data_IF_580782630956
#
_entry.id   IF_580782630956
#
_cell.length_a   1.000
_cell.length_b   1.000
_cell.length_c   1.000
_cell.angle_alpha   90.00
_cell.angle_beta   90.00
_cell.angle_gamma   90.00
#
_symmetry.space_group_name_H-M   'P 1'
#
loop_
_entity.id
_entity.type
_entity.pdbx_description
1 polymer ?
#
# COMPACT_ATOMS: atom_id res chain seq x y z
N UNK A 1 70.03 -6.85 38.29
CA UNK A 1 68.90 -5.39 39.05
C UNK A 1 67.76 -5.26 37.47
N UNK A 2 68.82 -4.59 36.79
CA UNK A 2 68.09 -4.08 35.78
C UNK A 2 67.55 -5.30 34.54
N UNK A 3 67.58 -6.38 34.30
CA UNK A 3 67.15 -7.67 33.26
C UNK A 3 66.17 -8.09 34.28
N UNK A 4 66.47 -8.26 35.80
CA UNK A 4 65.39 -9.42 36.02
C UNK A 4 63.32 -7.69 36.38
N UNK A 5 63.97 -6.42 36.85
CA UNK A 5 62.97 -5.35 36.30
C UNK A 5 62.17 -5.02 34.99
N UNK A 6 63.60 -5.21 34.14
CA UNK A 6 62.91 -4.84 32.70
C UNK A 6 62.01 -6.37 32.02
N UNK A 7 62.76 -7.39 32.72
CA UNK A 7 61.70 -8.28 31.78
C UNK A 7 60.22 -8.74 32.27
N UNK A 8 60.52 -8.61 33.80
CA UNK A 8 58.70 -8.58 34.94
C UNK A 8 57.75 -7.61 33.82
N UNK A 9 58.37 -6.26 33.75
CA UNK A 9 57.77 -5.34 33.11
C UNK A 9 57.29 -5.51 31.69
N UNK A 10 58.38 -6.26 30.99
CA UNK A 10 57.94 -6.23 29.44
C UNK A 10 56.95 -7.43 29.08
N UNK A 11 56.84 -8.63 30.46
CA UNK A 11 55.85 -9.65 30.70
C UNK A 11 54.30 -8.78 30.93
N UNK A 12 54.83 -8.35 31.75
CA UNK A 12 52.81 -6.98 32.33
C UNK A 12 52.91 -6.76 31.00
N UNK A 13 53.68 -5.57 30.40
CA UNK A 13 52.94 -5.56 29.27
C UNK A 13 52.44 -6.07 28.32
N UNK A 14 53.07 -7.67 27.71
CA UNK A 14 53.05 -8.66 27.15
C UNK A 14 51.64 -9.55 27.54
N UNK A 15 51.17 -9.03 28.69
CA UNK A 15 49.23 -9.70 29.29
C UNK A 15 48.65 -9.13 28.59
N UNK A 16 48.56 -7.74 28.39
CA UNK A 16 47.61 -7.03 27.82
C UNK A 16 46.97 -7.41 26.25
N UNK A 17 47.98 -8.32 25.65
CA UNK A 17 47.70 -8.96 24.46
C UNK A 17 46.72 -9.85 24.64
N UNK A 18 46.24 -10.32 25.90
CA UNK A 18 45.15 -10.95 26.22
C UNK A 18 43.91 -10.03 26.68
N UNK A 19 44.15 -9.02 26.55
CA UNK A 19 42.55 -8.29 26.64
C UNK A 19 41.65 -8.46 25.36
N UNK A 20 40.56 -8.89 25.51
CA UNK A 20 39.54 -8.61 24.33
C UNK A 20 39.18 -6.94 23.98
N UNK A 21 39.60 -5.61 25.21
CA UNK A 21 39.36 -4.62 24.05
C UNK A 21 40.50 -4.17 23.06
N UNK A 22 40.13 -4.25 21.90
CA UNK A 22 41.04 -4.02 21.06
C UNK A 22 42.40 -2.76 21.49
N UNK A 23 42.34 -1.71 22.00
CA UNK A 23 43.18 -0.68 22.31
C UNK A 23 44.31 -1.09 23.13
N UNK A 24 43.68 -2.13 24.37
CA UNK A 24 44.63 -2.62 25.31
C UNK A 24 45.60 -3.96 24.10
N UNK A 25 44.88 -4.65 23.81
CA UNK A 25 45.59 -5.43 22.40
C UNK A 25 46.60 -4.91 21.48
N UNK A 26 46.43 -4.30 20.72
CA UNK A 26 47.25 -3.74 20.02
C UNK A 26 48.50 -2.91 20.75
N UNK A 27 47.94 -2.66 21.47
CA UNK A 27 49.11 -1.54 22.82
C UNK A 27 49.95 -2.63 23.34
N UNK A 28 49.85 -3.77 23.79
CA UNK A 28 50.74 -5.07 24.60
C UNK A 28 51.43 -5.16 23.58
N UNK A 29 51.81 -5.65 22.53
CA UNK A 29 53.16 -6.40 21.46
C UNK A 29 53.74 -5.13 21.33
N UNK A 30 53.96 -4.02 21.40
CA UNK A 30 55.19 -2.81 20.44
C UNK A 30 55.65 -2.52 22.00
N UNK A 31 54.75 -2.17 23.46
CA UNK A 31 55.04 -1.66 24.46
C UNK A 31 56.05 -2.70 25.09
N UNK A 32 55.71 -3.89 25.00
CA UNK A 32 56.20 -4.99 25.39
C UNK A 32 57.86 -5.07 24.70
N UNK A 33 57.78 -5.24 23.25
CA UNK A 33 59.02 -4.63 22.22
C UNK A 33 60.01 -3.76 23.10
N UNK A 34 59.56 -2.59 22.95
CA UNK A 34 60.12 -1.36 23.51
C UNK A 34 60.62 -1.73 24.79
N UNK A 35 60.04 -2.23 25.68
CA UNK A 35 60.80 -2.54 27.07
C UNK A 35 62.05 -3.34 27.10
N UNK A 36 62.04 -4.48 26.11
CA UNK A 36 62.95 -5.12 25.85
C UNK A 36 64.37 -4.61 24.84
N UNK A 37 64.17 -3.37 24.03
CA UNK A 37 64.78 -2.77 23.53
C UNK A 37 65.60 -1.43 24.47
N UNK A 38 64.67 -1.42 25.44
CA UNK A 38 65.22 -0.28 26.63
C UNK A 38 66.01 -1.21 27.57
N UNK A 39 66.02 -2.39 27.77
CA UNK A 39 66.53 -3.00 28.63
C UNK A 39 68.04 -3.82 27.61
N UNK A 40 67.70 -3.92 27.10
CA UNK A 40 69.28 -4.25 26.00
C UNK A 40 70.07 -3.14 25.95
N UNK A 41 69.52 -2.05 25.78
CA UNK A 41 70.20 -0.60 25.38
C UNK A 41 70.60 -0.40 26.78
N UNK A 42 70.28 -0.48 28.17
CA UNK A 42 70.70 -0.34 29.16
C UNK A 42 71.69 -1.28 29.49
N UNK A 43 71.83 -2.23 29.49
CA UNK A 43 72.83 -3.55 29.44
C UNK A 43 74.52 -3.13 28.65
N UNK A 44 73.59 -2.77 27.26
CA UNK A 44 74.98 -2.49 26.86
C UNK A 44 75.57 -0.92 26.47
N UNK A 45 74.63 -0.09 26.31
CA UNK A 45 75.24 1.75 26.02
C UNK A 45 75.49 2.02 27.74
N UNK A 46 74.51 1.70 28.87
CA UNK A 46 74.90 2.13 29.79
C UNK A 46 76.20 1.72 30.49
N UNK A 47 76.50 0.40 30.69
CA UNK A 47 77.92 -0.02 30.94
C UNK A 47 79.37 0.91 29.76
N UNK A 48 79.08 0.84 28.55
CA UNK A 48 80.00 1.42 27.95
C UNK A 48 80.19 2.50 27.98
N UNK A 49 78.48 3.63 27.90
CA UNK A 49 79.21 4.75 28.31
C UNK A 49 80.10 5.42 29.83
N UNK A 50 79.67 4.59 31.07
CA UNK A 50 80.30 4.69 32.11
C UNK A 50 81.33 4.29 32.11
N UNK A 51 82.02 3.20 31.22
CA UNK A 51 83.28 3.30 31.48
C UNK A 51 84.11 3.99 30.37
N UNK A 52 83.58 5.02 29.21
CA UNK A 52 84.12 5.65 28.50
C UNK A 52 84.17 7.08 29.86
N UNK A 53 83.01 7.29 30.03
CA UNK A 53 83.23 8.44 31.07
C UNK A 53 83.79 8.25 32.77
N UNK A 54 84.17 7.42 33.26
CA UNK A 54 85.22 6.98 34.05
C UNK A 54 86.72 7.05 33.62
N UNK A 55 86.87 6.77 32.73
CA UNK A 55 87.96 6.81 32.40
C UNK A 55 88.67 8.81 31.90
N UNK A 56 87.51 9.35 31.90
CA UNK A 56 86.72 10.74 31.65
C UNK A 56 87.05 11.50 33.85
N UNK A 57 87.14 10.84 34.45
CA UNK A 57 86.99 10.95 35.91
C UNK A 57 85.52 11.41 35.53
N UNK A 58 84.50 11.26 35.12
CA UNK A 58 83.71 12.60 35.51
C UNK A 58 82.43 12.19 36.18
N UNK A 59 82.54 10.66 36.05
CA UNK A 59 81.41 9.84 37.09
C UNK A 59 82.42 9.22 38.58
N UNK A 60 83.02 9.65 38.88
CA UNK A 60 83.91 9.63 40.37
C UNK A 60 82.84 10.26 41.26
N UNK A 61 82.35 9.46 42.15
CA UNK A 61 81.59 9.95 43.52
C UNK A 61 82.12 11.39 44.40
N UNK A 62 82.00 12.61 43.39
CA UNK A 62 82.17 13.38 44.80
C UNK A 62 81.73 13.44 46.13
N UNK A 63 81.22 13.01 46.60
CA UNK A 63 80.21 13.40 47.84
C UNK A 63 80.00 12.01 48.33
N UNK A 64 80.11 11.83 49.74
CA UNK A 64 79.77 10.74 50.77
C UNK A 64 77.93 10.65 51.19
N UNK A 65 76.95 9.27 50.32
CA UNK A 65 76.41 9.14 50.38
C UNK A 65 75.41 9.39 51.93
N UNK A 66 74.68 10.03 52.30
CA UNK A 66 73.98 10.49 53.61
C UNK A 66 73.01 9.52 53.79
N UNK A 67 73.71 8.17 54.83
CA UNK A 67 73.10 7.00 54.75
C UNK A 67 72.18 6.66 56.60
N UNK A 68 73.20 7.92 57.09
CA UNK A 68 72.24 7.98 58.18
C UNK A 68 70.94 8.37 58.63
N UNK A 69 70.03 8.66 57.63
CA UNK A 69 68.22 8.80 57.86
C UNK A 69 67.89 7.69 56.79
N UNK A 70 68.16 6.79 56.39
CA UNK A 70 67.94 6.15 56.06
C UNK A 70 67.98 5.09 56.53
N UNK A 71 69.60 4.81 57.41
CA UNK A 71 69.66 3.40 58.63
C UNK A 71 68.75 4.02 59.53
N UNK A 72 68.35 5.08 60.22
CA UNK A 72 66.90 4.93 60.81
C UNK A 72 65.82 4.40 60.76
N UNK A 73 65.44 5.01 59.12
CA UNK A 73 63.95 4.44 58.88
C UNK A 73 64.07 2.59 59.08
N UNK A 74 65.39 2.55 58.38
CA UNK A 74 65.43 0.81 58.16
C UNK A 74 65.62 0.17 59.52
N UNK A 75 66.10 0.74 60.92
CA UNK A 75 66.25 0.36 62.16
C UNK A 75 64.74 0.17 62.41
N UNK A 76 64.01 1.94 62.19
CA UNK A 76 62.62 1.49 62.48
C UNK A 76 61.67 0.37 62.22
N UNK A 77 61.50 0.26 61.28
CA UNK A 77 61.11 -1.29 60.81
C UNK A 77 61.25 -2.17 61.39
N UNK A 78 62.49 -2.39 61.74
CA UNK A 78 63.20 -4.11 61.94
C UNK A 78 62.37 -4.00 63.23
N UNK A 79 62.83 -2.90 64.27
CA UNK A 79 62.34 -2.76 65.54
C UNK A 79 60.86 -2.69 66.16
N UNK A 80 60.12 -2.10 65.28
CA UNK A 80 58.79 -2.31 65.18
C UNK A 80 57.74 -3.02 63.96
N UNK A 81 57.97 -3.73 63.64
CA UNK A 81 57.84 -4.46 62.12
C UNK A 81 55.99 -4.22 62.05
N UNK A 82 54.72 -4.86 63.60
CA UNK A 82 54.02 -4.65 63.19
C UNK A 82 52.98 -3.22 63.44
N UNK A 83 53.50 -2.67 64.63
CA UNK A 83 52.99 -0.98 64.31
C UNK A 83 53.04 -0.68 62.70
N UNK A 84 54.40 -0.44 62.35
CA UNK A 84 54.83 0.21 60.88
C UNK A 84 53.75 -0.90 59.44
N UNK A 85 53.69 -1.96 59.60
CA UNK A 85 52.75 -2.42 58.66
C UNK A 85 51.55 -2.06 58.77
N UNK A 86 51.15 -2.13 60.19
CA UNK A 86 49.69 -1.60 60.20
C UNK A 86 48.99 -0.14 59.79
N UNK A 87 50.32 0.51 60.48
CA UNK A 87 49.84 2.05 59.34
C UNK A 87 50.32 2.35 58.06
N UNK A 88 51.27 1.32 57.73
CA UNK A 88 51.29 1.39 56.26
C UNK A 88 50.02 0.73 55.18
N UNK A 89 49.34 -0.79 55.82
CA UNK A 89 48.26 -0.98 55.54
C UNK A 89 47.19 -0.12 55.81
N UNK A 90 46.96 0.70 56.95
CA UNK A 90 45.57 1.80 56.93
C UNK A 90 46.07 2.94 56.16
N UNK A 91 46.43 3.71 55.79
CA UNK A 91 47.36 4.60 54.58
C UNK A 91 46.90 4.00 53.23
N UNK A 92 47.23 2.60 53.12
CA UNK A 92 46.92 2.12 51.79
C UNK A 92 45.47 2.04 51.63
N UNK A 93 44.51 1.23 52.73
CA UNK A 93 43.00 1.26 52.58
C UNK A 93 42.77 2.83 52.64
N UNK A 94 43.08 3.90 53.40
CA UNK A 94 42.27 4.89 53.09
C UNK A 94 42.48 5.36 51.86
N UNK A 95 43.31 5.29 50.92
CA UNK A 95 43.62 5.37 49.03
C UNK A 95 42.96 4.19 48.46
N UNK A 96 42.03 3.28 48.88
CA UNK A 96 41.18 2.43 48.45
C UNK A 96 39.29 2.69 48.85
N UNK A 97 39.54 3.60 49.79
CA UNK A 97 38.24 3.95 49.74
C UNK A 97 37.78 5.18 48.18
N UNK A 98 38.56 5.64 47.95
CA UNK A 98 38.11 6.13 46.78
C UNK A 98 37.43 4.94 45.65
N UNK A 99 37.68 4.10 45.60
CA UNK A 99 37.39 2.88 44.72
C UNK A 99 35.95 2.65 44.26
N UNK A 100 35.03 2.43 45.74
CA UNK A 100 33.66 2.22 45.20
C UNK A 100 33.11 3.60 44.73
N UNK A 101 33.90 4.40 44.30
CA UNK A 101 33.31 5.49 43.36
C UNK A 101 33.42 5.77 41.87
N UNK A 102 34.40 4.38 41.76
CA UNK A 102 34.67 4.49 40.43
C UNK A 102 33.90 3.91 39.09
N UNK A 103 33.49 5.09 38.61
CA UNK A 103 32.78 5.01 37.76
C UNK A 103 33.67 5.09 35.71
N UNK A 104 33.30 3.92 35.36
CA UNK A 104 34.10 3.38 34.40
C UNK A 104 33.38 4.07 32.83
N UNK A 105 34.09 4.72 31.96
CA UNK A 105 33.45 5.43 30.51
C UNK A 105 34.49 5.18 29.25
N UNK A 106 33.93 4.64 28.56
CA UNK A 106 34.72 4.59 27.52
C UNK A 106 34.80 6.23 26.38
N UNK A 107 34.35 6.47 27.04
CA UNK A 107 34.15 8.13 26.33
C UNK A 107 34.50 9.36 25.94
N UNK A 108 35.76 8.76 24.55
CA UNK A 108 36.89 9.72 24.50
C UNK A 108 37.03 11.29 24.81
N UNK A 109 35.66 11.46 24.94
CA UNK A 109 35.72 13.14 24.49
C UNK A 109 35.58 14.09 25.73
N UNK A 110 35.76 13.20 26.82
CA UNK A 110 36.01 13.36 28.69
C UNK A 110 37.60 13.69 28.77
N UNK A 111 38.62 13.56 27.63
CA UNK A 111 40.14 13.02 27.68
C UNK A 111 40.21 14.53 27.68
N UNK A 112 39.14 14.70 25.87
CA UNK A 112 39.54 16.43 25.58
C UNK A 112 39.26 18.18 26.24
N UNK A 113 39.80 18.80 26.14
CA UNK A 113 39.58 19.92 26.82
C UNK A 113 37.89 20.54 26.05
N UNK A 114 37.14 21.33 26.93
CA UNK A 114 35.54 21.42 26.23
C UNK A 114 35.66 22.25 25.59
N UNK A 115 36.57 23.10 25.34
CA UNK A 115 36.82 24.28 24.46
C UNK A 115 36.60 23.79 23.04
N UNK A 116 37.52 22.40 22.63
CA UNK A 116 37.83 22.36 21.57
C UNK A 116 36.61 22.49 20.71
N UNK A 117 36.65 22.85 19.05
CA UNK A 117 35.04 23.34 18.58
C UNK A 117 34.47 21.98 18.18
N UNK A 118 35.07 20.47 18.17
CA UNK A 118 34.21 19.06 18.18
C UNK A 118 33.16 19.14 19.31
N UNK A 119 34.06 19.02 20.54
CA UNK A 119 32.95 19.46 21.43
C UNK A 119 32.22 19.84 22.02
N UNK A 120 32.26 21.39 21.42
CA UNK A 120 31.13 22.28 21.31
C UNK A 120 30.20 22.01 20.69
N UNK A 121 30.70 21.41 19.00
CA UNK A 121 29.72 20.96 18.25
C UNK A 121 28.43 19.79 18.68
N UNK A 122 29.26 18.73 19.41
CA UNK A 122 29.03 17.51 19.89
C UNK A 122 27.84 18.11 21.35
N UNK A 123 28.34 18.89 22.19
CA UNK A 123 27.83 19.19 22.89
C UNK A 123 26.22 20.59 22.52
N UNK A 124 26.18 20.92 21.58
CA UNK A 124 25.23 21.67 20.29
C UNK A 124 24.12 20.42 20.38
N UNK A 125 24.99 19.56 19.22
CA UNK A 125 23.57 18.10 18.94
C UNK A 125 23.20 17.93 19.97
N UNK A 126 24.09 17.68 21.16
CA UNK A 126 23.34 16.59 21.75
C UNK A 126 22.13 17.25 23.08
N UNK A 127 21.70 18.61 22.14
CA UNK A 127 20.68 19.20 23.12
C UNK A 127 19.42 19.03 22.29
N UNK A 128 19.61 18.24 20.77
CA UNK A 128 18.34 17.80 20.11
C UNK A 128 18.38 16.39 19.57
N UNK A 129 19.74 15.66 19.91
CA UNK A 129 19.59 14.50 19.65
C UNK A 129 20.10 13.63 20.61
N UNK A 130 19.24 12.25 21.17
CA UNK A 130 20.09 11.71 22.33
C UNK A 130 21.79 11.21 22.22
N UNK A 131 21.87 10.94 23.06
CA UNK A 131 23.63 10.66 22.53
C UNK A 131 23.85 9.11 21.87
N UNK A 132 22.74 8.52 22.14
CA UNK A 132 22.75 6.84 21.15
C UNK A 132 21.77 7.24 19.77
N UNK A 133 21.37 8.38 19.37
CA UNK A 133 21.25 8.87 18.07
C UNK A 133 22.82 9.01 17.01
N UNK A 134 23.23 10.13 18.27
CA UNK A 134 24.45 11.11 17.67
C UNK A 134 25.66 9.60 17.53
N UNK A 135 25.75 8.44 18.22
CA UNK A 135 26.81 7.56 18.29
C UNK A 135 26.05 6.16 17.80
N UNK A 136 24.79 5.51 16.90
CA UNK A 136 24.56 4.81 16.47
C UNK A 136 25.13 3.10 17.06
N UNK A 137 25.27 2.32 16.78
CA UNK A 137 25.65 0.77 16.61
C UNK A 137 25.02 0.61 15.26
N UNK A 138 25.77 0.20 14.15
CA UNK A 138 25.43 -0.65 13.04
C UNK A 138 25.39 -1.93 12.70
N UNK A 139 24.30 -2.75 12.66
CA UNK A 139 24.49 -4.02 12.35
C UNK A 139 23.86 -4.04 11.05
N UNK A 140 25.28 -5.11 10.06
CA UNK A 140 25.25 -5.75 8.82
C UNK A 140 24.79 -6.86 8.67
N UNK A 141 23.90 -7.40 8.10
CA UNK A 141 23.21 -8.89 7.42
C UNK A 141 23.71 -9.35 6.20
N UNK A 142 24.87 -9.75 5.75
CA UNK A 142 24.84 -10.72 4.52
C UNK A 142 24.09 -11.75 4.26
N UNK A 143 24.33 -11.72 2.89
CA UNK A 143 23.30 -12.73 2.15
C UNK A 143 24.28 -13.42 1.09
N UNK A 144 24.09 -14.13 0.35
CA UNK A 144 24.72 -14.44 -0.94
C UNK A 144 23.53 -14.47 -2.27
N UNK A 145 22.67 -13.79 -1.84
CA UNK A 145 21.44 -13.69 -2.89
C UNK A 145 21.17 -11.67 -2.54
N UNK A 146 20.47 -11.35 -3.89
CA UNK A 146 20.00 -9.75 -3.84
C UNK A 146 18.76 -10.16 -3.29
N UNK A 147 18.47 -8.78 -1.69
CA UNK A 147 17.66 -9.13 -1.00
C UNK A 147 16.67 -7.71 -0.92
N UNK A 148 16.45 -7.57 -2.54
CA UNK A 148 15.51 -6.68 -2.83
C UNK A 148 14.17 -7.32 -3.82
N UNK A 149 13.41 -8.45 -2.59
CA UNK A 149 12.88 -9.07 -2.84
C UNK A 149 11.79 -9.11 -1.95
N UNK A 150 10.19 -9.24 -1.88
CA UNK A 150 9.12 -9.52 -0.87
C UNK A 150 9.52 -10.56 -0.02
N UNK A 151 10.12 -11.29 0.22
CA UNK A 151 10.84 -12.26 0.96
C UNK A 151 11.80 -11.96 1.98
N UNK A 152 12.80 -11.72 1.60
CA UNK A 152 13.66 -10.95 2.21
C UNK A 152 13.39 -9.71 3.44
N UNK A 153 12.49 -8.84 2.01
CA UNK A 153 11.67 -8.05 3.35
C UNK A 153 11.28 -8.49 4.75
N UNK A 154 10.34 -9.71 4.44
CA UNK A 154 9.52 -9.71 5.67
C UNK A 154 10.29 -10.61 6.27
N UNK A 155 12.19 -10.90 5.84
CA UNK A 155 12.92 -11.80 6.91
C UNK A 155 13.78 -10.37 7.73
N UNK A 156 14.18 -9.41 6.79
CA UNK A 156 14.82 -7.91 7.36
C UNK A 156 13.71 -7.11 8.34
N UNK A 157 12.36 -7.26 8.37
CA UNK A 157 11.71 -6.62 9.44
C UNK A 157 11.78 -7.65 10.60
N UNK A 158 11.48 -9.34 10.35
CA UNK A 158 11.91 -10.30 11.07
C UNK A 158 13.01 -9.59 11.92
N UNK A 159 14.05 -9.68 11.66
CA UNK A 159 15.45 -9.03 12.32
C UNK A 159 15.43 -7.81 13.07
N UNK A 160 14.56 -6.83 12.39
CA UNK A 160 14.34 -5.29 12.77
C UNK A 160 13.37 -5.61 13.87
N UNK A 161 11.93 -6.23 14.12
CA UNK A 161 11.16 -6.77 15.00
C UNK A 161 12.10 -7.36 16.39
N UNK A 162 12.59 -8.59 16.12
CA UNK A 162 13.32 -9.24 17.29
C UNK A 162 14.27 -8.28 17.70
N UNK A 163 15.37 -7.41 17.39
CA UNK A 163 16.13 -6.69 18.15
C UNK A 163 15.30 -4.99 18.77
N UNK A 164 14.39 -5.17 18.15
CA UNK A 164 13.58 -3.25 18.88
C UNK A 164 12.91 -4.13 20.00
N UNK A 165 12.73 -5.07 20.38
CA UNK A 165 12.11 -5.54 21.63
C UNK A 165 13.20 -6.32 22.40
N UNK A 166 14.58 -6.28 21.64
CA UNK A 166 15.51 -6.45 23.12
C UNK A 166 15.52 -5.32 24.27
N UNK A 167 15.78 -5.63 25.26
CA UNK A 167 16.45 -4.50 26.32
C UNK A 167 16.93 -3.78 26.28
N UNK A 168 16.56 -2.28 26.21
CA UNK A 168 17.56 -1.45 25.92
C UNK A 168 17.69 -0.92 24.69
N UNK A 169 17.24 -0.95 24.08
CA UNK A 169 17.15 -0.55 22.47
C UNK A 169 16.17 0.40 22.28
N UNK A 170 16.24 1.91 22.11
CA UNK A 170 15.60 3.09 22.07
C UNK A 170 14.58 2.87 20.47
N UNK A 171 15.39 2.54 19.31
CA UNK A 171 14.89 2.71 18.43
C UNK A 171 16.06 1.63 16.98
N UNK A 172 15.38 1.04 16.13
CA UNK A 172 16.01 0.30 15.01
C UNK A 172 15.45 0.65 13.65
N UNK A 173 16.61 1.34 12.61
CA UNK A 173 16.59 1.97 11.26
C UNK A 173 16.57 0.73 10.33
N UNK A 174 16.17 0.12 9.65
CA UNK A 174 16.29 -0.26 8.43
C UNK A 174 15.51 -0.12 7.02
N UNK A 175 15.46 -0.76 5.96
CA UNK A 175 14.83 -0.22 5.06
C UNK A 175 13.46 -0.68 5.00
N UNK A 176 12.72 -1.34 6.02
CA UNK A 176 11.59 -1.71 6.90
C UNK A 176 11.14 -1.05 7.59
N UNK A 177 11.70 -0.03 8.24
CA UNK A 177 11.88 1.04 9.47
C UNK A 177 12.37 1.89 8.75
N UNK A 178 12.37 3.03 7.81
CA UNK A 178 13.26 3.58 7.62
C UNK A 178 13.17 4.83 8.85
N UNK A 179 12.58 5.52 8.79
CA UNK A 179 11.90 6.16 10.23
C UNK A 179 12.19 5.63 11.88
N UNK A 180 12.57 4.30 11.76
CA UNK A 180 12.36 3.76 13.16
C UNK A 180 11.10 3.14 13.72
N UNK A 181 10.09 3.69 12.88
CA UNK A 181 8.85 2.74 12.70
C UNK A 181 8.71 2.30 11.66
N UNK A 182 7.45 1.33 11.78
CA UNK A 182 6.93 0.71 10.52
C UNK A 182 6.78 1.41 8.97
N UNK A 183 6.68 1.36 8.24
CA UNK A 183 6.45 2.07 6.88
C UNK A 183 4.73 1.91 6.80
N UNK A 184 3.95 2.67 7.10
CA UNK A 184 2.66 3.05 6.68
C UNK A 184 2.02 2.34 5.52
N UNK A 185 0.50 1.63 5.80
CA UNK A 185 0.02 0.93 4.74
C UNK A 185 0.64 -0.27 4.07
N UNK A 186 1.71 -0.84 5.22
CA UNK A 186 2.37 -1.91 4.84
C UNK A 186 1.93 -3.11 5.76
N UNK A 187 0.74 -3.33 6.57
CA UNK A 187 0.40 -3.59 7.52
C UNK A 187 -1.01 -5.06 6.84
N UNK A 188 -0.65 -6.58 7.08
CA UNK A 188 -1.67 -7.52 6.35
C UNK A 188 -3.26 -6.77 6.82
N UNK A 189 -3.67 -5.83 7.94
CA UNK A 189 -4.89 -5.47 8.04
C UNK A 189 -4.92 -4.37 7.22
N UNK A 190 -4.06 -3.76 6.93
CA UNK A 190 -3.95 -2.32 5.87
C UNK A 190 -4.54 -3.41 4.29
N UNK A 191 -3.62 -3.84 3.70
CA UNK A 191 -3.94 -3.87 2.54
C UNK A 191 -5.03 -5.08 2.37
N UNK A 192 -5.84 -5.97 3.36
CA UNK A 192 -7.06 -6.55 3.33
C UNK A 192 -8.43 -5.13 3.53
N UNK A 193 -7.86 -4.32 4.09
CA UNK A 193 -9.03 -3.32 4.15
C UNK A 193 -9.29 -2.95 3.13
N UNK A 194 -7.91 -2.40 2.48
CA UNK A 194 -8.07 -1.97 1.00
C UNK A 194 -8.41 -2.76 -0.19
N UNK A 195 -8.34 -4.17 0.09
CA UNK A 195 -9.17 -4.82 -0.85
C UNK A 195 -10.57 -4.37 -1.05
N UNK A 196 -11.13 -4.75 0.45
CA UNK A 196 -12.47 -4.32 0.89
C UNK A 196 -13.48 -3.23 0.36
N UNK A 197 -12.07 -1.96 0.15
CA UNK A 197 -12.40 -0.75 0.06
C UNK A 197 -12.81 -0.51 -1.70
N UNK A 198 -12.34 -1.32 -2.30
CA UNK A 198 -12.27 -1.54 -3.38
C UNK A 198 -13.59 -2.31 -4.01
N UNK A 199 -14.02 -3.37 -3.06
CA UNK A 199 -15.26 -3.64 -3.64
C UNK A 199 -16.11 -3.13 -3.10
N UNK A 200 -16.27 -2.37 -1.98
CA UNK A 200 -17.54 -1.56 -1.65
C UNK A 200 -17.56 -0.54 -2.34
N UNK A 201 -16.75 0.14 -2.89
CA UNK A 201 -16.93 1.74 -4.34
C UNK A 201 -17.26 0.67 -5.43
N UNK A 202 -17.10 -0.54 -6.09
CA UNK A 202 -17.47 -1.45 -6.88
C UNK A 202 -19.36 -1.79 -6.53
N UNK A 203 -19.65 -2.11 -5.32
CA UNK A 203 -20.89 -2.19 -4.94
C UNK A 203 -21.78 -1.09 -4.97
N UNK A 204 -21.15 0.13 -4.15
CA UNK A 204 -22.24 1.96 -4.93
C UNK A 204 -22.21 1.69 -6.31
N UNK A 205 -21.51 1.50 -6.97
CA UNK A 205 -21.61 1.78 -8.55
C UNK A 205 -22.61 0.76 -8.74
N UNK A 206 -22.59 -0.33 -8.85
CA UNK A 206 -23.85 -1.05 -8.87
C UNK A 206 -25.00 -1.33 -8.36
N UNK A 207 -25.28 -0.63 -7.04
CA UNK A 207 -26.50 -0.14 -6.48
C UNK A 207 -26.60 1.10 -7.33
N UNK A 208 -26.02 1.73 -7.74
CA UNK A 208 -26.66 3.21 -8.99
C UNK A 208 -27.17 2.81 -10.20
N UNK A 209 -26.09 1.56 -10.40
CA UNK A 209 -27.03 0.54 -11.81
C UNK A 209 -28.58 0.04 -11.90
N UNK A 210 -28.89 -0.49 -10.76
CA UNK A 210 -29.79 -1.13 -10.33
C UNK A 210 -31.42 -0.06 -10.05
N UNK A 211 -31.12 1.02 -9.14
CA UNK A 211 -31.48 1.95 -9.31
C UNK A 211 -32.55 2.27 -10.81
N UNK A 212 -31.65 2.54 -11.67
CA UNK A 212 -31.58 2.73 -13.23
C UNK A 212 -33.24 1.28 -13.73
N UNK A 213 -33.27 0.41 -13.33
CA UNK A 213 -33.64 -0.67 -13.35
C UNK A 213 -35.56 -0.21 -13.08
N UNK A 214 -35.32 0.95 -12.10
CA UNK A 214 -36.92 1.57 -11.89
C UNK A 214 -37.28 2.16 -13.11
N UNK A 215 -36.12 3.22 -13.87
CA UNK A 215 -36.40 4.13 -14.87
C UNK A 215 -37.36 3.22 -15.99
N UNK A 216 -36.73 1.76 -16.24
CA UNK A 216 -37.29 1.23 -17.08
C UNK A 216 -38.38 0.55 -17.19
N UNK A 217 -38.94 0.28 -15.68
CA UNK A 217 -40.16 0.08 -14.78
C UNK A 217 -41.07 0.82 -15.17
N UNK A 218 -40.53 2.38 -14.76
CA UNK A 218 -41.55 3.54 -15.31
C UNK A 218 -42.04 3.64 -17.26
N UNK A 219 -40.92 3.35 -17.76
CA UNK A 219 -40.99 3.47 -19.14
C UNK A 219 -41.61 2.70 -19.78
N UNK A 220 -42.02 1.33 -18.99
CA UNK A 220 -42.80 0.30 -19.30
C UNK A 220 -44.27 0.49 -18.98
N UNK A 221 -44.65 1.21 -17.62
CA UNK A 221 -46.06 1.40 -17.17
C UNK A 221 -46.28 2.40 -18.11
N UNK A 222 -45.54 3.44 -18.96
CA UNK A 222 -46.11 4.20 -19.29
C UNK A 222 -46.41 3.77 -21.36
N UNK A 223 -46.30 2.81 -21.25
CA UNK A 223 -46.11 1.76 -22.32
C UNK A 223 -46.85 0.52 -22.47
N UNK A 224 -47.35 0.25 -21.58
CA UNK A 224 -48.85 -0.33 -20.59
C UNK A 224 -49.99 0.46 -20.65
N UNK A 225 -49.82 1.31 -19.90
CA UNK A 225 -50.70 2.32 -19.96
C UNK A 225 -51.39 2.91 -21.73
N UNK A 226 -50.53 3.16 -22.03
CA UNK A 226 -50.49 3.93 -23.64
C UNK A 226 -51.43 2.71 -24.30
N UNK A 227 -50.87 1.32 -24.69
CA UNK A 227 -51.54 0.03 -25.04
C UNK A 227 -53.00 -0.11 -24.65
N UNK A 228 -53.28 0.45 -23.31
CA UNK A 228 -54.82 0.15 -22.72
C UNK A 228 -55.49 1.33 -23.30
N UNK A 229 -54.93 2.54 -23.72
CA UNK A 229 -55.77 3.95 -24.15
C UNK A 229 -55.73 3.12 -25.81
N UNK A 230 -54.64 2.87 -26.58
CA UNK A 230 -54.98 2.10 -27.90
C UNK A 230 -55.89 0.96 -27.88
N UNK A 231 -56.57 -0.35 -26.69
CA UNK A 231 -56.86 -1.16 -27.01
C UNK A 231 -58.64 -0.60 -26.55
N UNK A 232 -58.57 0.36 -26.01
CA UNK A 232 -60.17 0.98 -25.89
C UNK A 232 -60.49 2.14 -27.37
N UNK A 233 -59.32 2.57 -28.09
CA UNK A 233 -59.64 3.36 -29.62
C UNK A 233 -59.98 2.50 -30.33
N UNK A 234 -59.42 1.30 -30.73
CA UNK A 234 -59.47 0.48 -31.19
C UNK A 234 -61.03 -0.02 -30.88
N UNK A 235 -61.91 -0.81 -29.80
CA UNK A 235 -63.25 -0.66 -29.78
C UNK A 235 -63.83 0.02 -30.22
N UNK A 236 -63.55 1.62 -30.02
CA UNK A 236 -64.33 2.72 -30.49
C UNK A 236 -64.84 2.45 -32.08
N UNK A 237 -63.48 2.25 -32.74
CA UNK A 237 -63.00 2.54 -33.70
C UNK A 237 -63.76 1.07 -34.42
N UNK A 238 -63.48 -0.24 -34.02
CA UNK A 238 -65.07 -1.19 -34.19
C UNK A 238 -65.92 -1.11 -34.41
N UNK A 239 -66.11 -0.64 -33.10
CA UNK A 239 -67.98 -0.23 -32.82
C UNK A 239 -68.51 0.88 -34.10
N UNK A 240 -67.91 1.80 -34.40
CA UNK A 240 -68.34 2.89 -35.39
C UNK A 240 -68.33 2.35 -36.53
N UNK A 241 -67.14 1.08 -37.34
CA UNK A 241 -66.97 0.52 -38.20
C UNK A 241 -68.36 -0.44 -39.03
N UNK A 242 -68.48 -1.31 -37.23
CA UNK A 242 -69.84 -2.01 -37.35
C UNK A 242 -71.29 -1.17 -37.62
N UNK A 243 -71.33 -0.18 -37.24
CA UNK A 243 -72.61 0.92 -37.36
C UNK A 243 -72.05 1.31 -39.09
N UNK A 244 -71.36 1.97 -39.53
CA UNK A 244 -71.05 2.00 -40.83
C UNK A 244 -71.31 1.04 -42.13
N UNK A 245 -71.17 -0.60 -41.10
CA UNK A 245 -71.08 -1.26 -42.04
C UNK A 245 -72.82 -1.80 -42.00
N UNK A 246 -73.46 -1.31 -40.86
CA UNK A 246 -75.01 -1.44 -41.20
C UNK A 246 -75.78 -0.77 -42.05
N UNK A 247 -75.47 0.63 -41.75
CA UNK A 247 -75.53 1.94 -41.83
C UNK A 247 -75.52 1.59 -44.41
N UNK A 248 -74.25 0.75 -44.71
CA UNK A 248 -73.82 1.03 -45.83
C UNK A 248 -75.01 -0.31 -46.52
N UNK A 249 -75.06 -1.16 -45.66
CA UNK A 249 -75.83 -2.46 -46.30
C UNK A 249 -77.27 -1.86 -46.08
N UNK A 250 -77.67 -1.15 -45.43
CA UNK A 250 -78.61 -0.71 -45.44
C UNK A 250 -79.05 0.36 -46.65
N UNK A 251 -78.72 1.38 -47.12
CA UNK A 251 -78.11 1.92 -48.01
C UNK A 251 -78.11 1.04 -49.48
N UNK A 252 -77.45 0.20 -49.88
CA UNK A 252 -77.15 -0.57 -50.81
C UNK A 252 -78.71 -1.41 -50.88
N UNK A 253 -79.37 -1.83 -49.55
CA UNK A 253 -80.77 -2.54 -49.82
C UNK A 253 -81.86 -1.69 -50.46
N UNK A 254 -81.75 -0.45 -49.70
CA UNK A 254 -82.23 0.87 -50.43
C UNK A 254 -82.35 1.00 -51.83
N UNK A 255 -80.82 0.96 -52.41
CA UNK A 255 -80.28 1.55 -53.44
C UNK A 255 -81.02 0.61 -54.79
N UNK A 256 -80.74 -0.97 -54.30
CA UNK A 256 -80.84 -1.94 -54.93
C UNK A 256 -82.68 -2.26 -55.36
N UNK A 257 -83.57 -1.83 -54.08
CA UNK A 257 -84.96 -1.69 -54.17
C UNK A 257 -85.28 -0.82 -55.24
N UNK A 258 -84.48 0.94 -55.44
CA UNK A 258 -85.02 1.60 -56.02
C UNK A 258 -84.68 1.54 -57.36
N UNK A 259 -83.31 0.55 -58.03
CA UNK A 259 -82.87 0.45 -59.10
C UNK A 259 -84.14 -0.89 -59.64
N UNK A 260 -84.29 -1.74 -58.83
CA UNK A 260 -85.53 -2.38 -59.58
C UNK A 260 -86.82 -1.91 -59.39
N UNK A 261 -87.32 -1.17 -58.63
CA UNK A 261 -88.27 -0.29 -59.08
C UNK A 261 -88.13 0.48 -60.15
N UNK A 262 -86.94 1.16 -60.56
CA UNK A 262 -86.89 2.11 -61.49
C UNK A 262 -86.75 1.31 -62.97
N UNK A 263 -86.20 -0.47 -62.82
CA UNK A 263 -86.16 -1.00 -64.00
C UNK A 263 -87.90 -1.85 -64.75
N UNK A 264 -88.72 -1.99 -63.35
CA UNK A 264 -89.78 -1.95 -63.69
C UNK A 264 -90.37 -0.90 -64.46
N UNK A 265 -90.28 0.31 -63.92
CA UNK A 265 -90.67 1.30 -64.58
C UNK A 265 -90.17 1.66 -65.74
N UNK A 266 -89.08 1.44 -66.35
CA UNK A 266 -88.45 1.77 -67.34
C UNK A 266 -88.91 0.21 -68.53
N UNK A 267 -89.04 -0.80 -67.92
CA UNK A 267 -89.85 -1.70 -68.42
C UNK A 267 -91.19 -1.88 -69.22
N UNK A 268 -92.00 -0.73 -68.62
CA UNK A 268 -93.21 -0.05 -68.21
C UNK A 268 -93.23 0.90 -69.80
N UNK A 269 -92.36 1.55 -69.65
CA UNK A 269 -92.17 2.79 -70.52
C UNK A 269 -91.22 2.61 -71.89
N UNK A 270 -90.60 1.62 -72.15
CA UNK A 270 -89.36 0.78 -73.10
C UNK A 270 -90.10 1.26 -74.43
N UNK A 271 -91.40 1.10 -75.21
CA UNK A 271 -92.08 1.57 -76.08
C UNK A 271 -91.93 2.92 -76.26
N UNK A 272 -91.98 3.62 -75.66
CA UNK A 272 -92.43 5.15 -75.31
C UNK A 272 -90.35 5.71 -75.59
N UNK A 273 -89.38 5.19 -74.96
CA UNK A 273 -88.05 5.39 -74.77
C UNK A 273 -87.61 5.18 -76.28
N UNK A 274 -88.03 3.85 -76.95
CA UNK A 274 -87.66 3.41 -78.02
C UNK A 274 -88.04 4.58 -79.21
N UNK A 275 -88.80 5.23 -79.16
CA UNK A 275 -89.30 5.95 -80.19
C UNK A 275 -88.49 7.44 -80.19
N UNK A 276 -88.05 8.18 -79.12
CA UNK A 276 -87.37 9.05 -78.47
C UNK A 276 -85.41 8.90 -79.05
N UNK A 277 -85.22 7.96 -78.75
CA UNK A 277 -84.03 7.17 -79.30
C UNK A 277 -83.48 7.36 -80.79
N UNK A 278 -84.67 6.59 -81.77
CA UNK A 278 -84.87 6.62 -83.33
C UNK A 278 -84.91 7.90 -83.90
N UNK A 279 -85.35 8.89 -83.34
CA UNK A 279 -85.69 10.30 -84.09
C UNK A 279 -84.29 11.44 -83.69
N UNK A 280 -83.45 11.25 -84.75
CA UNK A 280 -82.33 12.55 -85.29
C UNK A 280 -82.04 13.36 -84.89
N UNK A 281 -83.46 14.25 -84.56
CA UNK A 281 -83.76 15.92 -83.95
C UNK A 281 -84.38 15.96 -82.90
N UNK A 282 -83.92 14.75 -81.93
CA UNK A 282 -84.01 15.00 -80.83
C UNK A 282 -83.96 16.15 -79.74
N UNK A 283 -82.38 16.42 -80.11
CA UNK A 283 -81.38 17.35 -79.52
C UNK A 283 -81.83 18.92 -79.74
N UNK A 284 -82.72 19.06 -80.67
CA UNK A 284 -83.24 20.43 -80.62
C UNK A 284 -84.42 21.14 -80.74
N UNK A 285 -85.13 19.83 -79.85
CA UNK A 285 -86.65 19.69 -78.80
C UNK A 285 -86.65 19.87 -77.64
N UNK A 286 -86.89 20.79 -77.15
CA UNK A 286 -87.01 21.28 -74.99
C UNK A 286 -87.16 20.02 -74.61
N UNK A 287 -88.35 19.70 -75.01
CA UNK A 287 -89.11 18.44 -74.34
C UNK A 287 -88.45 17.45 -74.26
N UNK A 288 -87.84 16.77 -75.33
CA UNK A 288 -87.46 15.76 -75.90
C UNK A 288 -85.95 15.11 -75.33
N UNK A 289 -85.30 16.64 -75.66
CA UNK A 289 -84.10 16.64 -74.75
C UNK A 289 -84.10 16.41 -72.56
N UNK A 290 -85.59 17.16 -72.51
CA UNK A 290 -86.04 16.51 -70.87
C UNK A 290 -85.80 15.55 -70.30
N UNK A 291 -86.51 14.70 -71.46
CA UNK A 291 -87.19 12.95 -71.45
C UNK A 291 -86.08 12.07 -71.44
N UNK A 292 -85.46 12.38 -72.31
CA UNK A 292 -84.08 11.66 -72.61
C UNK A 292 -83.14 11.89 -71.41
N UNK A 293 -82.74 13.02 -71.38
CA UNK A 293 -82.04 13.62 -69.87
C UNK A 293 -82.55 12.48 -68.14
N UNK A 294 -83.57 12.17 -68.26
CA UNK A 294 -84.02 11.62 -67.53
C UNK A 294 -83.90 9.85 -67.30
N UNK A 295 -84.12 9.39 -68.42
CA UNK A 295 -83.64 8.27 -68.86
C UNK A 295 -82.31 8.09 -68.65
N UNK A 296 -81.30 9.00 -68.92
CA UNK A 296 -79.86 8.83 -68.81
C UNK A 296 -79.46 8.79 -67.43
N UNK A 297 -80.34 10.02 -66.46
CA UNK A 297 -79.91 9.59 -65.34
C UNK A 297 -80.21 8.75 -64.48
N UNK A 298 -81.40 7.79 -64.99
CA UNK A 298 -81.87 6.19 -64.49
C UNK A 298 -80.54 5.47 -65.05
N UNK A 299 -79.93 5.77 -66.32
CA UNK A 299 -79.52 4.48 -66.72
C UNK A 299 -77.53 4.36 -65.85
N UNK A 300 -78.11 5.07 -64.92
CA UNK A 300 -76.46 5.56 -63.90
C UNK A 300 -76.87 5.33 -62.63
N UNK A 301 -78.22 4.60 -62.44
CA UNK A 301 -78.42 4.25 -61.08
C UNK A 301 -77.65 2.29 -60.68
N UNK A 302 -77.30 2.03 -62.09
CA UNK A 302 -76.82 0.86 -62.08
C UNK A 302 -75.57 0.64 -61.84
N UNK A 303 -75.05 1.70 -62.21
CA UNK A 303 -73.73 1.78 -62.24
C UNK A 303 -73.52 2.14 -60.16
N UNK A 304 -73.84 3.33 -59.57
CA UNK A 304 -74.17 3.42 -58.63
C UNK A 304 -74.52 2.06 -57.42
N UNK A 305 -75.31 1.26 -57.91
CA UNK A 305 -75.35 0.00 -56.78
C UNK A 305 -74.63 -0.73 -57.49
N UNK A 306 -73.90 -1.25 -57.89
CA UNK A 306 -72.53 -2.05 -58.30
C UNK A 306 -71.93 -1.66 -57.35
N UNK A 307 -71.06 0.19 -57.26
CA UNK A 307 -70.58 0.66 -56.76
C UNK A 307 -70.55 0.54 -54.69
N UNK A 308 -71.64 0.87 -54.45
CA UNK A 308 -71.98 0.52 -53.20
C UNK A 308 -72.23 -1.05 -52.58
N UNK A 309 -72.32 -2.10 -54.08
CA UNK A 309 -72.09 -3.64 -53.70
C UNK A 309 -70.58 -3.62 -52.80
N UNK A 310 -69.54 -2.80 -53.96
CA UNK A 310 -68.49 -3.07 -53.57
C UNK A 310 -68.04 -2.42 -52.20
N UNK A 311 -68.44 -1.34 -52.06
CA UNK A 311 -68.59 -0.38 -50.82
C UNK A 311 -68.72 -1.51 -49.85
N UNK A 312 -69.72 -1.99 -49.63
CA UNK A 312 -70.35 -2.91 -48.92
C UNK A 312 -69.46 -4.27 -48.81
N UNK A 313 -68.92 -5.05 -49.42
CA UNK A 313 -68.08 -5.76 -49.42
C UNK A 313 -66.57 -5.69 -48.66
N UNK A 314 -65.73 -4.42 -48.98
CA UNK A 314 -64.70 -3.80 -48.68
C UNK A 314 -65.36 -3.55 -46.74
N UNK A 315 -65.98 -3.21 -46.59
CA UNK A 315 -67.01 -2.75 -44.79
C UNK A 315 -66.85 -4.28 -44.46
N UNK A 316 -67.02 -5.29 -44.90
CA UNK A 316 -67.38 -6.88 -44.24
C UNK A 316 -66.09 -7.22 -44.25
N UNK A 317 -64.83 -7.14 -45.19
CA UNK A 317 -63.91 -6.69 -44.76
C UNK A 317 -63.06 -6.30 -43.54
N UNK A 318 -63.28 -5.07 -43.19
CA UNK A 318 -63.39 -4.45 -42.34
C UNK A 318 -63.47 -4.74 -41.08
N UNK A 319 -64.74 -5.67 -40.86
CA UNK A 319 -65.68 -5.53 -39.66
C UNK A 319 -64.91 -7.41 -39.27
N UNK A 320 -64.08 -8.01 -40.65
CA UNK A 320 -63.60 -9.08 -40.04
C UNK A 320 -62.01 -8.81 -39.46
N UNK A 321 -61.23 -7.42 -40.35
CA UNK A 321 -60.04 -7.51 -39.87
C UNK A 321 -59.55 -6.60 -38.46
N UNK A 322 -60.25 -5.64 -38.35
CA UNK A 322 -60.40 -5.11 -37.13
C UNK A 322 -60.50 -5.69 -35.68
N UNK A 323 -61.00 -6.46 -35.50
CA UNK A 323 -61.18 -7.55 -34.19
C UNK A 323 -60.20 -8.41 -34.09
N UNK A 324 -59.46 -9.02 -35.23
CA UNK A 324 -58.39 -9.62 -35.05
C UNK A 324 -56.89 -8.99 -34.78
N UNK A 325 -56.91 -7.73 -35.06
CA UNK A 325 -56.17 -6.75 -34.63
C UNK A 325 -56.29 -6.49 -33.29
N UNK A 326 -57.45 -6.10 -32.92
CA UNK A 326 -57.40 -5.81 -31.06
C UNK A 326 -56.96 -6.93 -30.43
N UNK A 327 -57.18 -8.06 -30.75
CA UNK A 327 -57.07 -9.34 -29.95
C UNK A 327 -55.75 -9.66 -29.99
N UNK A 328 -54.69 -9.16 -30.38
CA UNK A 328 -53.12 -8.99 -30.41
C UNK A 328 -53.20 -8.00 -29.16
N UNK A 329 -53.58 -7.21 -29.01
CA UNK A 329 -52.87 -6.21 -27.51
C UNK A 329 -53.23 -6.84 -26.29
N UNK A 330 -54.17 -7.38 -25.78
CA UNK A 330 -54.03 -7.79 -24.71
C UNK A 330 -53.22 -8.82 -24.39
N UNK A 331 -52.69 -9.60 -25.28
CA UNK A 331 -51.39 -10.79 -24.89
C UNK A 331 -50.00 -9.37 -24.99
N UNK A 332 -49.96 -8.42 -25.83
CA UNK A 332 -49.26 -8.18 -25.46
C UNK A 332 -48.48 -6.91 -24.46
N UNK A 333 -50.03 -6.46 -24.02
CA UNK A 333 -50.08 -5.75 -22.54
C UNK A 333 -49.69 -6.97 -21.55
N UNK A 334 -50.18 -7.96 -21.61
CA UNK A 334 -50.11 -9.10 -20.07
C UNK A 334 -48.52 -9.09 -20.47
N UNK A 335 -47.83 -9.48 -21.37
CA UNK A 335 -46.00 -9.74 -21.66
C UNK A 335 -45.37 -8.67 -21.20
N UNK A 336 -45.90 -7.21 -21.13
CA UNK A 336 -45.09 -6.17 -20.65
C UNK A 336 -45.45 -6.30 -19.29
N UNK A 337 -46.99 -6.22 -18.64
CA UNK A 337 -46.96 -6.15 -17.24
C UNK A 337 -45.71 -7.36 -16.56
N UNK A 338 -46.43 -8.69 -17.16
CA UNK A 338 -44.62 -9.50 -16.17
C UNK A 338 -43.99 -9.41 -16.57
N UNK A 339 -43.10 -8.35 -17.60
CA UNK A 339 -41.74 -8.38 -17.53
C UNK A 339 -41.22 -6.93 -16.84
N UNK A 340 -42.33 -6.26 -16.55
CA UNK A 340 -42.26 -4.63 -15.67
C UNK A 340 -42.50 -5.30 -13.88
N UNK A 341 -43.32 -7.04 -13.75
CA UNK A 341 -43.41 -6.66 -12.61
C UNK A 341 -42.37 -7.99 -11.99
N UNK A 342 -41.51 -8.99 -12.57
CA UNK A 342 -40.15 -9.18 -12.49
C UNK A 342 -39.47 -8.58 -12.70
N UNK A 343 -39.24 -7.24 -13.29
CA UNK A 343 -38.04 -6.09 -13.43
C UNK A 343 -38.33 -6.05 -11.78
N UNK A 344 -39.50 -5.10 -11.21
CA UNK A 344 -39.91 -4.74 -9.68
C UNK A 344 -39.34 -5.74 -8.40
N UNK A 345 -39.99 -6.93 -9.17
CA UNK A 345 -39.03 -8.49 -8.07
C UNK A 345 -37.89 -8.13 -7.96
N UNK A 346 -37.11 -8.36 -8.99
CA UNK A 346 -36.28 -8.49 -9.34
C UNK A 346 -34.73 -7.39 -8.28
N UNK A 347 -35.38 -6.22 -8.71
CA UNK A 347 -34.63 -5.06 -8.09
C UNK A 347 -34.95 -5.41 -6.23
N UNK A 348 -36.22 -5.37 -6.16
CA UNK A 348 -36.15 -5.35 -4.52
C UNK A 348 -34.81 -6.95 -4.14
N UNK A 349 -35.49 -7.66 -4.73
CA UNK A 349 -34.21 -8.78 -4.45
C UNK A 349 -33.01 -8.54 -4.27
N UNK A 350 -32.76 -8.10 -5.49
CA UNK A 350 -30.88 -7.98 -5.50
C UNK A 350 -30.53 -6.53 -4.09
N UNK A 351 -31.81 -5.64 -4.33
CA UNK A 351 -31.46 -4.84 -3.15
C UNK A 351 -31.36 -4.80 -1.88
N UNK A 352 -32.37 -6.13 -1.65
CA UNK A 352 -32.03 -6.54 -0.19
C UNK A 352 -30.70 -7.39 -0.15
N UNK A 353 -30.19 -7.61 -1.06
CA UNK A 353 -28.76 -8.39 -1.27
C UNK A 353 -27.92 -7.83 -0.76
N UNK A 354 -27.96 -6.37 -1.64
CA UNK A 354 -26.53 -5.40 -1.85
C UNK A 354 -26.99 -4.86 -0.43
N UNK A 355 -28.04 -4.77 0.73
CA UNK A 355 -28.43 -3.72 1.74
C UNK A 355 -27.69 -4.49 3.07
N UNK A 356 -28.09 -6.62 2.85
CA UNK A 356 -27.18 -7.14 3.69
C UNK A 356 -25.54 -7.19 3.49
N UNK A 357 -25.11 -6.87 2.57
CA UNK A 357 -23.73 -7.02 2.21
C UNK A 357 -23.10 -5.71 2.33
N UNK A 358 -23.80 -4.36 3.04
CA UNK A 358 -23.48 -3.47 2.83
C UNK A 358 -23.51 -3.18 4.43
N UNK A 359 -24.31 -3.80 5.00
CA UNK A 359 -24.45 -3.53 6.73
C UNK A 359 -23.38 -4.38 7.25
N UNK A 360 -22.83 -5.41 6.20
CA UNK A 360 -21.40 -5.83 6.89
C UNK A 360 -20.21 -5.24 6.38
N UNK A 361 -20.07 -4.35 5.86
CA UNK A 361 -19.00 -3.76 4.69
C UNK A 361 -18.73 -2.01 5.01
N UNK A 362 -19.92 -1.28 6.13
CA UNK A 362 -20.04 -0.39 6.14
C UNK A 362 -18.64 1.11 6.17
N UNK A 363 -17.65 0.37 7.00
CA UNK A 363 -16.14 0.99 6.70
C UNK A 363 -15.40 -0.18 6.94
N UNK A 364 -14.95 -0.65 5.64
CA UNK A 364 -14.33 -2.27 5.19
C UNK A 364 -12.48 -1.25 5.47
N UNK A 365 -12.63 -0.52 5.55
CA UNK A 365 -11.25 0.48 5.41
C UNK A 365 -10.98 0.62 7.26
N UNK A 366 -11.69 0.62 8.19
CA UNK A 366 -11.74 1.02 9.34
C UNK A 366 -10.70 0.36 9.87
N UNK A 367 -10.23 -1.40 9.81
CA UNK A 367 -9.43 -1.82 10.49
C UNK A 367 -7.99 -1.60 9.96
N UNK A 368 -7.37 -1.30 8.60
CA UNK A 368 -6.73 -0.89 7.99
C UNK A 368 -5.87 0.77 8.28
N UNK A 369 -6.83 1.56 9.09
CA UNK A 369 -6.51 2.70 9.18
C UNK A 369 -6.31 2.80 11.07
N UNK A 370 -7.41 1.79 11.52
CA UNK A 370 -7.02 1.78 13.21
C UNK A 370 -5.44 1.10 13.15
N UNK A 371 -5.04 0.04 12.59
CA UNK A 371 -3.53 -0.52 12.89
C UNK A 371 -2.91 0.30 12.01
N UNK A 372 -2.82 0.91 10.73
CA UNK A 372 -1.94 1.76 10.55
C UNK A 372 -1.37 3.01 11.56
N UNK A 373 -2.01 3.23 12.08
CA UNK A 373 -2.17 4.55 12.56
C UNK A 373 -1.80 4.26 14.70
N UNK A 374 -1.89 2.74 14.85
CA UNK A 374 -1.31 2.51 15.99
C UNK A 374 0.11 1.85 15.52
N UNK A 375 0.74 2.00 14.77
CA UNK A 375 1.80 1.53 14.09
C UNK A 375 2.22 0.47 15.03
N UNK A 376 1.25 -0.57 15.05
CA UNK A 376 1.61 -2.10 15.51
C UNK A 376 2.47 -3.10 14.46
N UNK A 377 3.55 -3.63 14.88
CA UNK A 377 4.80 -4.35 14.56
C UNK A 377 4.92 -5.35 13.60
N UNK A 378 2.70 -6.74 14.81
CA UNK A 378 2.81 -7.75 13.96
C UNK A 378 2.98 -8.03 12.62
N UNK A 379 2.42 -7.20 11.79
CA UNK A 379 2.55 -7.68 10.33
C UNK A 379 2.92 -6.56 9.28
N UNK A 380 4.15 -7.40 8.54
CA UNK A 380 4.21 -6.21 7.13
C UNK A 380 4.36 -7.16 6.16
N UNK A 381 3.92 -6.18 5.02
CA UNK A 381 4.10 -7.28 3.39
C UNK A 381 4.27 -5.48 2.49
N UNK A 382 5.49 -5.99 1.95
CA UNK A 382 5.76 -5.15 0.67
C UNK A 382 4.84 -6.00 -0.30
N UNK A 383 4.48 -5.09 -1.15
CA UNK A 383 4.14 -5.64 -2.58
C UNK A 383 5.40 -5.40 -3.64
N UNK A 384 5.10 -6.39 -4.90
CA UNK A 384 6.23 -6.42 -5.69
C UNK A 384 6.55 -4.51 -6.38
N UNK A 385 5.39 -4.45 -6.64
CA UNK A 385 5.08 -2.86 -7.26
C UNK A 385 5.52 -1.82 -6.62
N UNK A 386 6.20 -1.73 -5.00
CA UNK A 386 6.65 -0.77 -3.76
C UNK A 386 8.25 -0.72 -4.71
N UNK A 387 8.48 -1.91 -5.34
CA UNK A 387 10.02 -1.83 -5.46
C UNK A 387 10.31 -0.93 -7.00
N UNK A 388 9.03 -0.35 -7.78
CA UNK A 388 9.41 0.73 -8.42
C UNK A 388 9.00 2.28 -7.99
N UNK A 389 8.68 2.35 -6.53
CA UNK A 389 8.46 3.49 -6.06
C UNK A 389 9.94 4.38 -5.66
N UNK A 390 9.93 5.49 -6.37
CA UNK A 390 11.38 6.52 -6.37
C UNK A 390 12.36 6.54 -5.54
N UNK A 391 11.13 6.63 -4.45
CA UNK A 391 11.26 7.11 -2.79
C UNK A 391 12.07 5.80 -1.84
N UNK A 392 11.20 4.81 -2.40
CA UNK A 392 11.73 3.33 -2.02
C UNK A 392 13.18 2.90 -2.34
N UNK A 393 13.39 3.52 -3.67
CA UNK A 393 14.58 3.16 -4.58
C UNK A 393 15.80 3.71 -3.70
N UNK A 394 15.83 5.02 -3.57
CA UNK A 394 16.47 6.00 -2.62
C UNK A 394 16.69 5.15 -1.10
N UNK A 395 16.02 4.67 -0.54
CA UNK A 395 15.95 3.56 0.25
C UNK A 395 17.03 2.90 0.55
N UNK A 396 16.77 2.32 -0.56
CA UNK A 396 17.15 0.96 -0.73
C UNK A 396 18.99 1.34 -1.19
N UNK A 397 19.16 2.22 -1.47
CA UNK A 397 20.46 2.98 -1.82
C UNK A 397 20.81 3.26 -0.14
N UNK A 398 20.35 3.64 0.94
CA UNK A 398 20.98 4.21 2.11
C UNK A 398 20.72 2.52 2.70
N UNK A 399 20.09 1.84 2.72
CA UNK A 399 19.97 0.63 3.78
C UNK A 399 21.00 -1.00 2.66
N UNK A 400 20.77 -1.16 1.68
CA UNK A 400 21.30 -2.06 1.17
C UNK A 400 22.90 -1.70 0.54
N UNK A 401 23.34 -2.47 0.45
CA UNK A 401 24.69 -2.06 -0.65
C UNK A 401 24.28 -2.28 -1.96
N UNK A 402 25.19 -2.22 -2.84
CA UNK A 402 24.90 -1.53 -4.15
C UNK A 402 24.48 -3.15 -4.97
N UNK A 403 25.20 -3.94 -4.54
CA UNK A 403 24.76 -5.33 -4.93
C UNK A 403 23.89 -6.25 -4.31
N UNK A 404 23.27 -5.86 -3.80
CA UNK A 404 21.69 -5.56 -2.65
C UNK A 404 21.94 -6.89 -1.63
N UNK A 405 23.46 -7.47 -1.56
CA UNK A 405 23.62 -8.38 -0.48
C UNK A 405 24.09 -8.67 0.39
N UNK A 406 24.13 -7.11 1.19
CA UNK A 406 24.52 -6.60 2.25
C UNK A 406 23.09 -5.55 2.54
N UNK A 407 22.77 -5.90 4.32
CA UNK A 407 21.54 -4.90 4.47
C UNK A 407 21.89 -4.59 6.19
N UNK A 408 22.22 -3.37 5.74
CA UNK A 408 22.15 -2.33 6.97
C UNK A 408 21.25 -1.92 8.57
N UNK A 409 21.62 -2.11 9.42
CA UNK A 409 20.93 -1.57 10.70
C UNK A 409 21.46 -0.62 11.07
N UNK A 410 20.19 0.36 11.82
CA UNK A 410 21.02 1.54 12.15
C UNK A 410 20.54 1.31 13.37
N UNK A 411 21.09 1.12 15.03
CA UNK A 411 20.52 0.56 15.81
C UNK A 411 20.43 1.78 17.18
N UNK A 412 19.74 2.39 17.73
CA UNK A 412 20.10 3.76 18.81
C UNK A 412 19.79 2.95 20.03
N UNK A 413 20.89 2.95 21.24
CA UNK A 413 20.29 2.33 22.53
C UNK A 413 19.76 2.95 23.12
N UNK A 414 19.27 2.48 24.33
CA UNK A 414 18.49 3.29 25.27
C UNK A 414 19.71 3.26 26.70
N UNK A 415 20.41 5.22 26.15
CA UNK A 415 21.19 5.60 27.53
C UNK A 415 22.26 6.15 26.80
N UNK A 416 23.77 6.39 27.59
CA UNK A 416 24.85 6.23 26.97
C UNK A 416 25.54 5.06 26.39
N UNK A 417 26.11 5.05 25.11
CA UNK A 417 26.11 3.68 24.56
C UNK A 417 27.71 3.74 24.59
N UNK A 418 28.55 4.69 25.03
CA UNK A 418 30.16 4.21 25.78
C UNK A 418 29.90 4.15 26.95
N UNK A 419 29.19 3.37 27.55
CA UNK A 419 28.85 2.48 29.15
C UNK A 419 29.60 1.32 29.24
N UNK A 420 29.79 0.68 29.86
CA UNK A 420 29.89 -0.67 29.76
C UNK A 420 28.85 -1.76 29.74
N UNK A 421 27.64 -1.17 30.46
CA UNK A 421 25.94 -1.46 29.94
C UNK A 421 25.82 -1.33 28.78
N UNK A 422 26.08 -0.09 27.90
CA UNK A 422 26.27 0.08 26.54
C UNK A 422 26.43 -0.82 25.65
N UNK A 423 27.91 -0.87 26.02
CA UNK A 423 28.85 -1.96 25.52
C UNK A 423 28.63 -3.64 25.37
N UNK A 424 27.96 -4.49 26.40
CA UNK A 424 27.42 -5.26 26.61
C UNK A 424 26.55 -5.46 25.65
N UNK A 425 25.60 -4.67 25.22
CA UNK A 425 24.49 -4.95 24.23
C UNK A 425 24.65 -5.72 23.45
N UNK A 426 25.86 -4.91 22.97
CA UNK A 426 26.18 -5.54 20.84
C UNK A 426 26.38 -6.98 21.19
N UNK A 427 27.30 -8.06 21.68
CA UNK A 427 27.02 -8.92 21.78
C UNK A 427 25.29 -9.50 21.81
N UNK A 428 24.13 -9.15 22.53
CA UNK A 428 23.32 -9.52 22.56
C UNK A 428 22.60 -9.10 21.40
N UNK A 429 22.70 -7.87 21.01
CA UNK A 429 21.99 -7.25 19.31
C UNK A 429 22.46 -8.87 18.42
N UNK A 430 23.39 -9.45 18.46
CA UNK A 430 24.41 -9.79 17.54
C UNK A 430 23.52 -11.57 17.48
N UNK A 431 23.22 -11.81 18.67
CA UNK A 431 22.59 -12.95 19.35
C UNK A 431 21.03 -12.91 18.82
N UNK A 432 20.45 -11.81 18.98
CA UNK A 432 19.14 -11.62 18.54
C UNK A 432 18.60 -11.26 17.56
N UNK A 433 20.16 -11.37 16.36
CA UNK A 433 19.49 -11.02 15.08
C UNK A 433 20.10 -12.53 14.24
N UNK A 434 21.14 -13.26 15.00
CA UNK A 434 21.03 -14.73 15.31
C UNK A 434 19.68 -15.55 15.31
N UNK A 435 19.22 -15.54 16.35
CA UNK A 435 18.04 -15.88 16.98
C UNK A 435 16.80 -15.51 15.71
N UNK A 436 16.75 -14.25 15.06
CA UNK A 436 15.50 -13.56 14.53
C UNK A 436 15.65 -14.53 12.96
N UNK A 437 16.89 -15.46 12.20
CA UNK A 437 16.97 -15.94 11.50
C UNK A 437 16.40 -17.33 11.68
N UNK A 438 16.28 -17.67 12.74
CA UNK A 438 15.76 -19.33 12.56
C UNK A 438 14.02 -19.57 12.29
N UNK A 439 14.47 -20.38 11.41
CA UNK A 439 12.79 -21.17 10.79
C UNK A 439 12.91 -20.12 9.59
N UNK A 440 13.39 -18.94 9.15
CA UNK A 440 13.48 -18.31 8.18
C UNK A 440 14.25 -18.98 6.25
N UNK A 441 13.99 -18.56 5.27
CA UNK A 441 15.15 -19.30 3.96
C UNK A 441 16.18 -19.13 4.34
N UNK A 442 16.52 -17.80 5.14
CA UNK A 442 18.41 -17.91 5.84
C UNK A 442 18.55 -18.89 6.65
N UNK A 443 19.27 -20.25 5.72
CA UNK A 443 19.46 -21.02 6.77
C UNK A 443 21.07 -20.60 7.73
N UNK A 444 21.77 -19.92 6.89
CA UNK A 444 23.07 -19.23 7.34
C UNK A 444 23.31 -18.33 6.77
N UNK A 445 23.63 -16.98 7.49
CA UNK A 445 23.70 -15.41 7.01
C UNK A 445 25.12 -15.99 6.57
N UNK A 446 25.90 -15.40 5.60
CA UNK A 446 27.78 -15.36 5.11
C UNK A 446 27.75 -14.99 6.06
N UNK A 447 27.82 -13.73 6.83
CA UNK A 447 28.08 -13.04 8.02
C UNK A 447 26.87 -12.28 8.47
N UNK A 448 27.06 -12.52 10.13
CA UNK A 448 26.48 -11.05 10.66
C UNK A 448 27.58 -10.48 11.77
N UNK A 449 27.80 -8.89 11.03
CA UNK A 449 28.94 -8.04 11.32
C UNK A 449 28.04 -6.83 12.23
N UNK A 450 28.47 -6.05 13.37
CA UNK A 450 28.43 -5.22 14.18
C UNK A 450 29.34 -4.37 14.08
N UNK A 451 29.50 -3.70 13.10
CA UNK A 451 30.53 -2.27 13.20
C UNK A 451 31.18 -1.75 14.01
N UNK A 452 32.45 -1.64 14.41
CA UNK A 452 32.68 -1.23 15.36
C UNK A 452 32.82 0.65 15.05
N UNK A 453 32.17 1.19 16.12
CA UNK A 453 32.47 2.39 16.13
C UNK A 453 34.06 2.94 15.60
N UNK A 454 33.21 3.79 13.60
CA UNK A 454 34.47 4.26 13.33
C UNK A 454 36.28 3.87 13.64
N UNK A 455 36.56 3.01 13.24
CA UNK A 455 37.95 2.93 13.11
C UNK A 455 38.34 3.89 11.75
N UNK A 456 38.74 5.46 12.47
CA UNK A 456 39.64 6.62 11.30
C UNK A 456 40.57 6.21 10.95
N UNK A 457 40.60 4.77 10.30
CA UNK A 457 42.13 4.32 9.13
C UNK A 457 41.33 5.00 8.12
N UNK A 458 42.63 5.87 7.71
CA UNK A 458 42.59 5.66 6.11
C UNK A 458 42.39 4.88 5.39
N UNK A 459 41.12 5.40 4.03
CA UNK A 459 40.91 4.81 2.85
C UNK A 459 42.27 4.64 2.53
N UNK A 460 42.71 3.88 2.24
CA UNK A 460 43.44 3.11 0.77
C UNK A 460 42.72 3.47 -0.13
N UNK A 461 42.61 4.70 -1.31
CA UNK A 461 42.28 5.15 -2.03
C UNK A 461 43.23 4.48 -2.94
N UNK A 462 43.31 3.63 -4.00
CA UNK A 462 44.41 3.72 -5.16
C UNK A 462 44.20 5.12 -5.93
N UNK A 463 45.74 5.29 -5.98
CA UNK A 463 46.39 6.78 -6.92
C UNK A 463 45.80 6.88 -8.11
N UNK A 464 45.53 8.36 -8.26
CA UNK A 464 44.89 8.64 -9.68
C UNK A 464 45.86 7.94 -10.37
N UNK A 465 45.15 7.69 -11.56
CA UNK A 465 45.94 7.26 -12.84
C UNK A 465 45.40 8.99 -13.55
N UNK A 466 46.59 9.39 -14.43
CA UNK A 466 47.00 10.74 -14.78
C UNK A 466 46.21 10.39 -16.05
N UNK A 467 45.22 11.05 -16.53
CA UNK A 467 45.13 11.73 -18.22
C UNK A 467 44.63 12.81 -18.29
#
# INVERSE_FOLDING_TARGET
MILGSGLTIAGAMYCLSFARLPYFNTLGPPCAIGMLVAVFAALTLGPAVLAIGSFFKLFDPKRRLNTRRWRRVGTAIVRWPGPVLAATCVIAFIGLLALPSYKTTYDLRKFMPASMPSNVGDAAAGRHFSRARLNPEVLMVETDHDMRNPVDMLVLDKIAKNIYHSRGIEQVKSITRPLGTTIKHTSIPFIISMQGVSNTENMQFMKARMDDMLIQVKAMDVSIATMHTMYELMGEVIDNTVDMDHLTHDLSNITNTLRDHIADFEDFFRPIRSYFYWDKHCYDIPVCWSIRSIFDMIDNVDQMSEKLEYLVTDMDILVKLLPQMRAQIPPMINTMTIMRDMLVVWHGTLQSFYDQSDTGSKDPGAMGRVFDAAQIDDSFYLPQSAFKNPDFQRGLKMFLSPDGKAARFIIALEGDPATSAGIARVEQIKDEAREAIKGTPYRVPRSIWVAPRRRSTTSKRPPPTIC
#
